data_IF_742848487608
#
_entry.id   IF_742848487608
#
_cell.length_a   1.000
_cell.length_b   1.000
_cell.length_c   1.000
_cell.angle_alpha   90.00
_cell.angle_beta   90.00
_cell.angle_gamma   90.00
#
_symmetry.space_group_name_H-M   'P 1'
#
loop_
_entity.id
_entity.type
_entity.pdbx_description
1 polymer ?
#
# COMPACT_ATOMS: atom_id res chain seq x y z
N UNK A 1 -45.85 26.66 9.79
CA UNK A 1 -46.32 26.93 10.53
C UNK A 1 -46.29 25.74 11.44
N UNK A 2 -45.45 25.87 12.54
CA UNK A 2 -45.26 24.67 13.80
C UNK A 2 -43.97 25.21 14.73
N UNK A 3 -44.07 26.14 15.85
CA UNK A 3 -43.54 26.76 16.46
C UNK A 3 -42.75 25.70 17.65
N UNK A 4 -41.73 26.12 18.33
CA UNK A 4 -41.57 25.69 19.76
C UNK A 4 -40.19 24.59 19.80
N UNK A 5 -39.27 24.54 20.86
CA UNK A 5 -38.76 25.66 21.46
C UNK A 5 -37.91 24.99 22.38
N UNK A 6 -36.30 25.51 22.56
CA UNK A 6 -35.74 25.11 24.10
C UNK A 6 -35.20 24.01 24.70
N UNK A 7 -34.03 24.32 25.40
CA UNK A 7 -33.34 23.76 26.58
C UNK A 7 -32.30 22.75 26.44
N UNK A 8 -31.34 22.66 26.93
CA UNK A 8 -30.67 22.91 28.31
C UNK A 8 -29.20 22.94 27.98
N UNK A 9 -28.23 23.47 28.30
CA UNK A 9 -26.60 23.94 28.50
C UNK A 9 -26.57 23.46 29.91
N UNK A 10 -24.91 22.65 30.56
CA UNK A 10 -24.69 22.73 31.58
C UNK A 10 -24.46 20.97 31.93
N UNK A 11 -22.72 21.30 31.96
CA UNK A 11 -21.64 21.22 32.82
C UNK A 11 -21.38 19.39 33.54
N UNK A 12 -20.82 18.77 33.86
CA UNK A 12 -19.30 19.03 33.96
C UNK A 12 -18.31 17.55 33.77
N UNK A 13 -16.77 17.09 34.06
CA UNK A 13 -16.50 16.62 35.02
C UNK A 13 -15.28 17.62 35.55
N UNK A 14 -15.61 17.83 36.84
CA UNK A 14 -13.80 17.85 37.95
C UNK A 14 -12.96 16.58 37.76
N UNK A 15 -11.41 16.81 37.40
CA UNK A 15 -11.23 16.65 39.22
C UNK A 15 -10.40 17.46 39.47
N UNK A 16 -10.52 17.98 40.96
CA UNK A 16 -9.49 18.81 42.06
C UNK A 16 -8.18 18.26 41.89
N UNK A 17 -7.82 20.01 41.89
CA UNK A 17 -6.56 20.30 43.02
C UNK A 17 -5.20 20.38 42.74
N UNK A 18 -4.89 21.16 42.26
CA UNK A 18 -3.42 22.14 42.04
C UNK A 18 -3.50 22.39 43.59
N UNK A 19 -2.45 21.99 44.19
CA UNK A 19 -1.82 22.35 45.39
C UNK A 19 0.00 22.59 45.58
N UNK A 20 0.46 23.82 45.41
CA UNK A 20 1.81 23.67 45.41
C UNK A 20 2.57 24.12 46.73
N UNK A 21 4.23 23.58 46.64
CA UNK A 21 5.18 24.02 47.47
C UNK A 21 5.38 23.42 49.07
N UNK A 22 6.98 23.92 49.31
CA UNK A 22 7.86 22.71 49.39
C UNK A 22 8.53 22.28 50.49
N UNK A 23 9.62 21.42 50.51
CA UNK A 23 10.21 21.18 51.21
C UNK A 23 11.40 20.40 51.23
N UNK A 24 12.69 21.20 51.12
CA UNK A 24 14.27 20.43 51.25
C UNK A 24 14.33 19.43 52.74
N UNK A 25 15.31 18.56 52.28
CA UNK A 25 16.63 18.46 52.98
C UNK A 25 17.23 16.76 52.65
N UNK A 26 18.55 17.05 52.33
CA UNK A 26 19.53 16.10 52.07
C UNK A 26 19.53 14.58 53.36
N UNK A 27 19.52 13.81 52.52
CA UNK A 27 20.35 12.75 53.28
C UNK A 27 21.22 11.35 51.85
N UNK A 28 22.68 11.84 51.30
CA UNK A 28 23.25 10.33 51.73
C UNK A 28 23.11 9.28 50.55
N UNK A 29 24.14 9.54 49.48
CA UNK A 29 24.99 8.01 49.34
C UNK A 29 24.75 7.54 48.38
N UNK A 30 25.94 7.89 47.59
CA UNK A 30 26.42 6.85 46.34
C UNK A 30 26.69 5.42 46.05
N UNK A 31 26.74 5.80 44.64
CA UNK A 31 27.24 4.79 43.73
C UNK A 31 26.44 3.75 42.74
N UNK A 32 26.88 4.02 41.31
CA UNK A 32 26.63 3.16 40.63
C UNK A 32 26.15 2.49 40.20
N UNK A 33 25.21 2.81 38.74
CA UNK A 33 24.81 1.65 37.82
C UNK A 33 24.52 2.67 36.37
N UNK A 34 24.84 2.05 35.76
CA UNK A 34 25.19 2.63 34.41
C UNK A 34 23.90 2.05 33.57
N UNK A 35 23.34 3.07 32.64
CA UNK A 35 22.60 2.86 31.61
C UNK A 35 21.91 4.02 30.79
N UNK A 36 22.53 4.39 29.70
CA UNK A 36 22.14 4.98 28.56
C UNK A 36 20.97 4.53 27.98
N UNK A 37 19.48 4.86 28.76
CA UNK A 37 18.55 4.55 27.57
C UNK A 37 18.75 5.02 26.08
N UNK A 38 19.17 3.67 25.39
CA UNK A 38 19.13 4.03 23.71
C UNK A 38 18.20 3.08 23.01
N UNK A 39 17.72 4.14 22.25
CA UNK A 39 16.58 3.69 21.74
C UNK A 39 16.07 2.61 21.41
N UNK A 40 14.97 1.34 21.10
CA UNK A 40 14.70 0.58 20.85
C UNK A 40 13.92 0.45 19.77
N UNK A 41 14.12 1.29 18.21
CA UNK A 41 12.68 1.14 17.19
C UNK A 41 12.52 -0.24 17.31
N UNK A 42 10.85 -0.01 16.92
CA UNK A 42 10.04 -1.16 16.42
C UNK A 42 9.91 -0.51 14.85
N UNK A 43 11.14 0.22 13.86
CA UNK A 43 10.34 -0.61 13.09
C UNK A 43 10.71 -2.30 12.57
N UNK A 44 9.22 -2.58 12.73
CA UNK A 44 8.73 -4.09 11.98
C UNK A 44 9.90 -3.76 10.74
N UNK A 45 11.28 -3.87 10.27
CA UNK A 45 11.66 -4.50 9.05
C UNK A 45 10.57 -5.71 8.77
N UNK A 46 10.24 -5.40 7.56
CA UNK A 46 8.69 -6.38 6.83
C UNK A 46 10.07 -7.83 6.71
N UNK A 47 9.41 -8.64 6.82
CA UNK A 47 10.17 -9.86 6.19
C UNK A 47 10.28 -9.56 4.48
N UNK A 48 11.39 -9.89 4.14
CA UNK A 48 11.26 -10.02 2.56
C UNK A 48 10.36 -10.74 1.88
N UNK A 49 9.64 -10.46 1.10
CA UNK A 49 8.28 -11.47 0.52
C UNK A 49 9.31 -11.67 -0.86
N UNK A 50 9.01 -13.07 -0.94
CA UNK A 50 9.30 -13.46 -2.60
C UNK A 50 8.28 -12.84 -3.48
N UNK A 51 8.48 -12.09 -4.56
CA UNK A 51 7.59 -11.71 -5.82
C UNK A 51 6.61 -12.76 -6.22
N UNK A 52 5.98 -12.32 -6.61
CA UNK A 52 4.40 -12.77 -7.51
C UNK A 52 5.10 -13.54 -8.44
N UNK A 53 4.83 -14.93 -8.63
CA UNK A 53 5.60 -15.61 -10.13
C UNK A 53 5.14 -14.90 -11.34
N UNK A 54 5.64 -15.12 -12.46
CA UNK A 54 5.12 -14.61 -13.87
C UNK A 54 4.91 -16.33 -13.99
N UNK A 55 3.60 -16.02 -15.11
CA UNK A 55 3.33 -17.39 -15.61
C UNK A 55 3.72 -17.03 -17.32
N UNK A 56 4.57 -17.32 -17.81
CA UNK A 56 4.68 -17.42 -19.23
C UNK A 56 3.34 -17.40 -20.37
N UNK A 57 3.28 -16.43 -21.40
CA UNK A 57 2.10 -16.36 -22.37
C UNK A 57 2.24 -18.20 -23.10
N UNK A 58 0.48 -18.37 -23.57
CA UNK A 58 0.23 -19.48 -24.14
C UNK A 58 1.24 -19.62 -25.39
N UNK A 59 1.20 -20.61 -25.73
CA UNK A 59 2.08 -20.52 -27.22
C UNK A 59 0.81 -20.07 -28.39
N UNK A 60 -0.35 -19.92 -28.19
CA UNK A 60 -1.89 -19.37 -28.58
C UNK A 60 -2.21 -18.01 -28.84
N UNK A 61 -1.50 -17.36 -27.80
CA UNK A 61 -1.79 -15.87 -27.87
C UNK A 61 -1.44 -15.27 -28.96
N UNK A 62 -2.51 -14.24 -29.38
CA UNK A 62 -2.65 -13.58 -30.27
C UNK A 62 -1.93 -12.03 -29.84
N UNK A 63 -0.91 -11.44 -30.22
CA UNK A 63 -0.12 -9.92 -29.54
C UNK A 63 -1.42 -8.99 -30.30
N UNK A 64 -1.83 -8.09 -28.84
CA UNK A 64 -2.23 -6.77 -29.70
C UNK A 64 -1.36 -6.31 -30.03
N UNK A 65 -2.10 -4.51 -30.96
CA UNK A 65 -1.25 -3.68 -31.61
C UNK A 65 -0.89 -3.19 -29.67
N UNK A 66 0.67 -2.88 -30.01
CA UNK A 66 1.11 -2.39 -29.08
C UNK A 66 0.88 -0.79 -28.78
N UNK A 67 0.60 -0.24 -27.19
CA UNK A 67 -0.13 1.10 -26.86
C UNK A 67 -1.17 1.61 -27.74
N UNK A 68 -2.15 0.37 -27.58
CA UNK A 68 -3.04 1.01 -28.60
C UNK A 68 -4.29 1.94 -27.66
N UNK A 69 -4.06 1.12 -25.99
CA UNK A 69 -5.24 2.00 -25.55
C UNK A 69 -6.34 1.10 -25.19
N UNK A 70 -6.12 -0.14 -25.61
CA UNK A 70 -7.23 -1.35 -25.66
C UNK A 70 -6.84 -2.31 -24.66
N UNK A 71 -5.85 -2.63 -23.47
CA UNK A 71 -5.95 -2.79 -22.14
C UNK A 71 -7.44 -2.31 -21.36
N UNK A 72 -8.16 -3.30 -19.91
CA UNK A 72 -8.83 -2.74 -19.84
C UNK A 72 -8.76 -1.62 -18.53
N UNK A 73 -7.44 -2.12 -18.12
CA UNK A 73 -6.92 -0.91 -16.86
C UNK A 73 -5.41 -1.20 -17.38
N UNK A 74 -4.90 0.10 -17.10
CA UNK A 74 -3.33 0.50 -17.25
C UNK A 74 -2.89 1.65 -16.28
N UNK A 75 -1.69 2.01 -16.11
CA UNK A 75 -0.89 3.27 -15.46
C UNK A 75 0.46 3.54 -16.08
N UNK A 76 0.53 4.23 -15.80
CA UNK A 76 1.73 5.00 -16.02
C UNK A 76 3.16 4.35 -15.15
N UNK A 77 4.15 4.57 -15.18
CA UNK A 77 5.81 4.51 -13.82
C UNK A 77 5.38 5.56 -12.87
N UNK A 78 5.33 5.17 -11.77
CA UNK A 78 5.23 6.22 -10.70
C UNK A 78 3.45 5.67 -10.56
N UNK A 79 2.51 5.66 -11.01
CA UNK A 79 1.07 5.52 -10.93
C UNK A 79 0.95 4.21 -10.48
N UNK A 80 -0.47 4.39 -10.29
CA UNK A 80 -1.08 3.10 -10.08
C UNK A 80 -2.54 2.72 -11.19
N UNK A 81 -2.58 1.72 -11.37
CA UNK A 81 -3.73 1.42 -12.58
C UNK A 81 -4.91 1.81 -12.56
N UNK A 82 -5.12 2.48 -13.83
CA UNK A 82 -6.66 3.26 -14.11
C UNK A 82 -7.54 2.28 -15.14
N UNK A 83 -8.84 2.68 -14.55
CA UNK A 83 -9.97 2.50 -13.70
C UNK A 83 -9.34 1.83 -12.41
N UNK A 84 -9.29 2.08 -10.84
CA UNK A 84 -9.32 0.83 -10.10
C UNK A 84 -10.11 -0.36 -9.57
N UNK A 85 -9.08 -1.73 -9.92
CA UNK A 85 -9.66 -2.58 -9.89
C UNK A 85 -10.92 -3.00 -8.94
N UNK A 86 -11.32 -3.97 -9.32
CA UNK A 86 -12.50 -4.63 -8.74
C UNK A 86 -12.23 -5.17 -7.87
N UNK A 87 -12.99 -4.76 -6.51
CA UNK A 87 -12.69 -5.62 -5.26
C UNK A 87 -13.45 -7.25 -5.03
N UNK A 88 -12.82 -7.78 -4.43
CA UNK A 88 -12.96 -9.59 -4.92
C UNK A 88 -12.54 -9.54 -3.34
N UNK A 89 -13.86 -10.47 -2.51
CA UNK A 89 -13.95 -11.17 -1.12
C UNK A 89 -13.71 -10.07 -0.29
N UNK A 90 -14.37 -8.89 -0.38
CA UNK A 90 -14.08 -7.53 0.67
C UNK A 90 -12.78 -7.52 0.60
N UNK A 91 -12.11 -7.24 -0.12
CA UNK A 91 -10.27 -6.95 -0.60
C UNK A 91 -10.16 -6.40 -1.71
N UNK A 92 -9.20 -5.13 -2.16
CA UNK A 92 -8.73 -4.52 -2.77
C UNK A 92 -7.56 -4.81 -2.99
N UNK A 93 -7.23 -4.66 -4.71
CA UNK A 93 -5.78 -4.78 -5.10
C UNK A 93 -5.45 -3.87 -5.84
N UNK A 94 -4.42 -3.37 -5.72
CA UNK A 94 -3.50 -1.98 -6.08
C UNK A 94 -2.45 -2.44 -6.87
N UNK A 95 -2.64 -2.37 -8.36
CA UNK A 95 -1.31 -2.34 -9.11
C UNK A 95 -0.85 -0.97 -9.61
N UNK A 96 0.57 -0.93 -9.18
CA UNK A 96 1.41 0.38 -9.47
C UNK A 96 2.68 -0.21 -10.39
N UNK A 97 2.82 0.65 -11.60
CA UNK A 97 4.00 0.36 -12.34
C UNK A 97 5.32 1.72 -11.81
N UNK A 98 6.13 0.06 -11.13
CA UNK A 98 7.58 1.27 -10.50
C UNK A 98 8.81 1.39 -11.74
N UNK A 99 8.34 0.51 -12.98
CA UNK A 99 9.21 0.58 -13.93
C UNK A 99 9.10 -0.13 -15.70
N UNK A 100 10.04 0.32 -16.27
CA UNK A 100 9.61 -0.62 -17.72
C UNK A 100 11.35 -0.54 -18.08
N UNK A 101 11.79 -2.24 -18.38
CA UNK A 101 12.80 -2.44 -18.64
C UNK A 101 12.93 -3.31 -20.03
N UNK A 102 12.99 -2.38 -21.09
CA UNK A 102 12.97 -2.94 -22.32
C UNK A 102 11.23 -3.32 -22.65
N UNK A 103 11.32 -4.44 -22.94
CA UNK A 103 9.79 -5.35 -22.84
C UNK A 103 9.39 -5.62 -21.86
N UNK A 104 10.18 -5.79 -20.28
CA UNK A 104 9.45 -5.91 -19.21
C UNK A 104 8.69 -4.74 -18.55
N UNK A 105 7.58 -5.36 -18.12
CA UNK A 105 7.25 -4.26 -17.03
C UNK A 105 7.32 -5.22 -15.46
N UNK A 106 7.41 -3.49 -15.24
CA UNK A 106 8.23 -4.30 -13.39
C UNK A 106 6.72 -3.16 -12.17
N UNK A 107 6.35 -3.78 -11.87
CA UNK A 107 4.81 -3.91 -11.46
C UNK A 107 5.38 -4.47 -9.71
N UNK A 108 4.18 -3.45 -9.03
CA UNK A 108 4.22 -3.77 -7.66
C UNK A 108 2.70 -3.98 -7.21
N UNK A 109 2.38 -4.89 -6.14
CA UNK A 109 0.67 -4.99 -6.01
C UNK A 109 0.88 -5.02 -4.24
N UNK A 110 -0.44 -4.66 -4.10
CA UNK A 110 -1.13 -3.87 -2.50
C UNK A 110 -2.00 -4.78 -2.75
N UNK A 111 -2.40 -5.70 -1.91
CA UNK A 111 -3.33 -6.15 -1.31
C UNK A 111 -4.44 -5.20 0.02
N UNK A 112 -5.14 -4.44 -0.11
CA UNK A 112 -5.95 -3.70 0.63
C UNK A 112 -5.11 -2.68 1.25
N UNK A 113 -5.01 -2.29 2.66
CA UNK A 113 -4.35 -1.09 3.52
C UNK A 113 -2.99 -1.96 3.92
N UNK A 114 -2.21 -3.38 2.86
CA UNK A 114 -1.03 -3.73 3.40
C UNK A 114 -0.10 -3.15 2.99
N UNK A 115 1.38 -4.44 2.90
CA UNK A 115 2.99 -3.44 2.06
C UNK A 115 2.94 -4.54 0.60
N UNK A 116 3.20 -3.00 0.26
CA UNK A 116 3.24 -3.53 -1.39
C UNK A 116 4.24 -4.61 -1.67
N UNK A 117 4.18 -5.44 -2.45
CA UNK A 117 4.98 -6.73 -2.86
C UNK A 117 4.92 -6.39 -4.63
N UNK A 118 6.71 -6.93 -4.92
CA UNK A 118 6.49 -7.29 -6.00
C UNK A 118 6.22 -8.14 -7.35
N UNK A 119 5.42 -7.73 -7.77
CA UNK A 119 5.41 -9.08 -9.29
C UNK A 119 6.79 -9.12 -10.13
N UNK A 120 7.31 -10.66 -10.36
CA UNK A 120 8.30 -11.05 -11.09
C UNK A 120 8.20 -9.94 -12.66
N UNK A 121 9.09 -9.27 -13.21
CA UNK A 121 8.87 -8.96 -14.66
C UNK A 121 8.38 -9.34 -16.00
N UNK A 122 6.80 -9.01 -16.42
CA UNK A 122 5.93 -9.63 -16.57
C UNK A 122 6.36 -8.64 -18.63
N UNK A 123 6.56 -9.78 -19.32
CA UNK A 123 6.04 -9.29 -20.88
C UNK A 123 4.44 -9.30 -21.31
N UNK A 124 4.40 -8.65 -22.67
CA UNK A 124 3.25 -9.01 -23.24
C UNK A 124 2.80 -10.60 -23.55
N UNK A 125 2.12 -10.70 -22.71
CA UNK A 125 0.86 -11.96 -22.76
C UNK A 125 1.07 -12.93 -21.76
N UNK A 126 2.10 -12.52 -21.23
CA UNK A 126 2.25 -12.99 -19.72
C UNK A 126 1.42 -12.36 -18.09
N UNK A 127 1.19 -13.22 -17.24
CA UNK A 127 0.16 -13.12 -16.52
C UNK A 127 0.81 -13.30 -15.16
N UNK A 128 0.24 -13.24 -13.85
CA UNK A 128 0.62 -13.00 -12.51
C UNK A 128 -0.67 -13.19 -11.66
N UNK A 129 -0.85 -14.59 -10.88
CA UNK A 129 -1.97 -14.16 -9.88
C UNK A 129 -1.45 -13.91 -8.71
N UNK A 130 -2.00 -12.91 -7.84
CA UNK A 130 -2.10 -12.25 -6.79
C UNK A 130 -3.20 -12.63 -6.16
N UNK A 131 -3.10 -13.41 -5.18
CA UNK A 131 -4.20 -14.05 -4.62
C UNK A 131 -5.41 -14.43 -5.35
N UNK A 132 -6.67 -13.42 -5.20
CA UNK A 132 -8.34 -13.76 -6.34
C UNK A 132 -7.64 -12.83 -7.36
N UNK A 133 -6.60 -12.52 -7.85
CA UNK A 133 -6.57 -11.63 -9.25
C UNK A 133 -5.47 -12.73 -9.91
N UNK A 134 -6.00 -12.62 -11.08
CA UNK A 134 -4.80 -12.88 -12.06
C UNK A 134 -4.90 -11.78 -13.44
N UNK A 135 -3.48 -10.83 -13.34
CA UNK A 135 -3.55 -9.98 -13.99
C UNK A 135 -2.90 -10.41 -15.88
N UNK A 136 -2.99 -9.99 -16.56
CA UNK A 136 -2.53 -10.49 -17.94
C UNK A 136 -2.02 -9.33 -18.67
N UNK A 137 -0.64 -8.93 -19.06
CA UNK A 137 -0.28 -8.07 -19.64
C UNK A 137 -0.56 -7.99 -20.81
N UNK A 138 -1.41 -6.65 -21.38
CA UNK A 138 -1.63 -6.55 -22.70
C UNK A 138 -0.71 -5.48 -23.70
N UNK A 139 -0.12 -4.53 -22.99
CA UNK A 139 1.16 -3.68 -23.60
C UNK A 139 1.98 -3.18 -22.65
N UNK A 140 3.30 -3.03 -23.30
CA UNK A 140 4.10 -2.15 -22.19
C UNK A 140 4.63 -1.24 -23.12
N UNK A 141 4.90 -0.23 -22.83
CA UNK A 141 4.73 0.90 -23.58
C UNK A 141 6.14 2.04 -23.15
N UNK A 142 6.99 1.74 -23.98
CA UNK A 142 8.77 2.00 -23.04
C UNK A 142 8.57 3.73 -23.39
N UNK A 143 7.49 4.23 -24.54
CA UNK A 143 8.03 5.70 -25.32
C UNK A 143 6.90 7.09 -24.11
N UNK A 144 6.13 6.33 -24.14
CA UNK A 144 4.76 6.75 -23.01
C UNK A 144 4.89 6.46 -21.32
N UNK A 145 6.16 5.22 -21.17
CA UNK A 145 6.46 5.22 -20.13
C UNK A 145 4.76 3.99 -19.06
N UNK A 146 4.15 3.35 -20.05
CA UNK A 146 2.89 2.78 -19.78
C UNK A 146 2.77 1.44 -19.67
N UNK A 147 1.76 0.57 -18.84
CA UNK A 147 1.87 -0.47 -19.33
C UNK A 147 0.12 -0.69 -19.07
N UNK A 148 -0.58 -1.76 -19.99
CA UNK A 148 -2.06 -1.98 -20.10
C UNK A 148 -1.83 -3.45 -19.83
N UNK A 149 -2.85 -3.73 -19.08
CA UNK A 149 -2.85 -4.85 -18.66
C UNK A 149 -5.07 -5.37 -18.77
N UNK A 150 -5.10 -7.06 -18.60
CA UNK A 150 -6.62 -6.99 -18.28
C UNK A 150 -6.27 -8.02 -16.81
N UNK A 151 -7.79 -7.81 -16.59
CA UNK A 151 -8.19 -8.93 -15.16
C UNK A 151 -8.62 -10.25 -16.01
N UNK A 152 -8.04 -11.57 -16.15
CA UNK A 152 -8.53 -13.10 -16.05
C UNK A 152 -8.56 -13.43 -14.85
N UNK A 153 -10.15 -14.33 -15.12
CA UNK A 153 -10.69 -15.19 -14.12
C UNK A 153 -10.57 -16.46 -14.40
#
# INVERSE_FOLDING_TARGET
MSLLAAGCGGQEPAPEQATSAPAASDAGGESDAGGASDGGGQSVAGVPQDPYPATPAPDDFEVPDPCSGEGAYGAKVGETAAPDLPERAGETLTIEVTGIDGADAELSATLGDGSPREVEALTLGETATIDLWTISVTSVCGDSQQVEFDLID
#
